data_IF_714983375850
#
_entry.id   IF_714983375850
#
_cell.length_a   1.000
_cell.length_b   1.000
_cell.length_c   1.000
_cell.angle_alpha   90.00
_cell.angle_beta   90.00
_cell.angle_gamma   90.00
#
_symmetry.space_group_name_H-M   'P 1'
#
loop_
_entity.id
_entity.type
_entity.pdbx_description
1 polymer ?
#
# COMPACT_ATOMS: atom_id res chain seq x y z
N UNK A 1 10.79 -6.93 -2.09
CA UNK A 1 11.20 -5.39 -1.54
C UNK A 1 12.48 -5.87 -0.66
N UNK A 2 13.28 -5.16 -0.93
CA UNK A 2 14.73 -4.97 0.00
C UNK A 2 14.86 -4.60 1.44
N UNK A 3 13.72 -3.93 1.86
CA UNK A 3 13.60 -3.47 3.13
C UNK A 3 13.22 -4.24 4.55
N UNK A 4 12.51 -4.88 3.78
CA UNK A 4 11.76 -6.31 4.84
C UNK A 4 12.48 -7.83 4.41
N UNK A 5 12.77 -8.60 5.49
CA UNK A 5 12.60 -9.92 5.37
C UNK A 5 11.67 -10.72 5.48
N UNK A 6 11.52 -12.31 5.11
CA UNK A 6 10.27 -12.59 5.29
C UNK A 6 9.01 -12.26 6.48
N UNK A 7 9.62 -12.35 7.44
CA UNK A 7 8.98 -12.62 8.08
C UNK A 7 8.14 -10.66 8.72
N UNK A 8 9.12 -10.21 8.15
CA UNK A 8 8.61 -8.52 8.56
C UNK A 8 7.53 -8.41 7.47
N UNK A 9 7.42 -9.31 6.20
CA UNK A 9 6.55 -8.77 5.30
C UNK A 9 5.28 -9.52 5.50
N UNK A 10 5.59 -10.79 6.18
CA UNK A 10 4.01 -11.69 6.01
C UNK A 10 2.94 -10.61 7.51
N UNK A 11 4.04 -9.53 8.07
CA UNK A 11 3.67 -9.19 9.21
C UNK A 11 2.57 -7.75 8.52
N UNK A 12 3.77 -7.46 7.64
CA UNK A 12 2.96 -6.27 6.51
C UNK A 12 1.52 -6.56 6.52
N UNK A 13 1.31 -7.69 5.55
CA UNK A 13 0.60 -8.54 4.86
C UNK A 13 -0.97 -8.41 6.18
N UNK A 14 -0.87 -9.05 7.41
CA UNK A 14 -1.10 -9.47 8.05
C UNK A 14 -1.81 -8.14 8.60
N UNK A 15 -0.84 -7.22 8.72
CA UNK A 15 -1.59 -5.78 9.03
C UNK A 15 -2.50 -5.13 7.95
N UNK A 16 -2.08 -5.15 6.81
CA UNK A 16 -2.87 -4.63 5.50
C UNK A 16 -4.51 -5.42 5.81
N UNK A 17 -4.44 -6.80 6.01
CA UNK A 17 -5.44 -7.67 5.65
C UNK A 17 -6.63 -7.19 6.86
N UNK A 18 -5.53 -6.43 8.19
CA UNK A 18 -6.95 -6.07 9.44
C UNK A 18 -6.97 -4.92 8.99
N UNK A 19 -6.30 -4.47 8.39
CA UNK A 19 -7.08 -2.54 8.49
C UNK A 19 -7.02 -2.15 7.28
N UNK A 20 -7.98 -2.95 5.56
CA UNK A 20 -7.48 -2.49 4.64
C UNK A 20 -8.38 -1.37 4.31
N UNK A 21 -9.74 -1.13 4.93
CA UNK A 21 -10.50 -0.48 4.97
C UNK A 21 -9.64 1.15 5.95
N UNK A 22 -8.83 1.34 6.60
CA UNK A 22 -8.14 2.16 7.13
C UNK A 22 -7.13 2.71 6.52
N UNK A 23 -6.32 3.05 5.68
CA UNK A 23 -5.97 3.74 4.73
C UNK A 23 -6.82 4.73 4.09
N UNK A 24 -6.49 5.91 3.52
CA UNK A 24 -6.84 7.20 3.22
C UNK A 24 -6.38 6.38 1.30
N UNK A 25 -7.58 6.98 1.03
CA UNK A 25 -7.63 6.98 -0.81
C UNK A 25 -7.15 8.32 -0.79
N UNK A 26 -6.30 7.76 -2.07
CA UNK A 26 -5.29 8.53 -2.91
C UNK A 26 -6.22 9.35 -3.95
N UNK A 27 -6.44 10.51 -3.98
CA UNK A 27 -7.19 11.05 -5.20
C UNK A 27 -6.26 10.66 -6.65
N UNK A 28 -7.25 10.52 -7.41
CA UNK A 28 -6.70 10.39 -8.93
C UNK A 28 -6.44 9.71 -9.25
N UNK A 29 -6.14 8.05 -7.82
CA UNK A 29 -5.14 6.38 -7.96
C UNK A 29 -6.46 5.32 -8.92
N UNK A 30 -7.38 5.86 -8.29
CA UNK A 30 -8.64 4.83 -8.57
C UNK A 30 -8.96 3.62 -7.77
N UNK A 31 -8.24 4.15 -6.57
CA UNK A 31 -8.92 3.47 -5.36
C UNK A 31 -7.86 3.14 -4.58
N UNK A 32 -6.37 3.72 -4.74
CA UNK A 32 -5.07 3.14 -3.93
C UNK A 32 -5.46 3.78 -2.74
N UNK A 33 -4.93 2.83 -1.73
CA UNK A 33 -4.84 3.76 -0.11
C UNK A 33 -3.38 4.13 -0.08
N UNK A 34 -3.30 4.66 1.08
CA UNK A 34 -2.06 5.29 1.76
C UNK A 34 -2.17 4.75 3.40
N UNK A 35 -1.20 3.94 4.37
CA UNK A 35 -1.68 3.42 5.77
C UNK A 35 -0.47 3.44 6.27
N UNK A 36 -0.12 4.44 7.26
CA UNK A 36 1.35 3.96 8.12
C UNK A 36 0.93 2.96 8.88
N UNK A 37 2.57 2.29 8.65
CA UNK A 37 2.77 1.54 9.41
C UNK A 37 4.24 1.42 9.86
N UNK A 38 4.07 1.01 11.55
CA UNK A 38 5.26 1.09 12.53
C UNK A 38 5.64 -0.19 12.45
N UNK A 39 6.89 -0.48 11.94
CA UNK A 39 7.82 -1.79 12.37
C UNK A 39 7.98 -2.11 13.46
N UNK A 40 7.71 -3.51 13.59
CA UNK A 40 8.11 -4.08 15.04
C UNK A 40 9.46 -3.55 15.68
N UNK A 41 9.33 -3.06 17.03
CA UNK A 41 10.84 -3.34 17.65
C UNK A 41 11.62 -1.68 16.86
N UNK A 42 11.14 -1.10 16.33
CA UNK A 42 11.63 -0.22 15.35
C UNK A 42 11.96 1.37 16.13
N UNK A 43 10.44 1.54 16.81
CA UNK A 43 10.36 3.10 17.56
C UNK A 43 9.62 3.81 16.28
N UNK A 44 8.70 4.56 16.91
CA UNK A 44 7.83 5.52 16.27
C UNK A 44 8.47 6.01 15.13
N UNK A 45 9.93 6.20 15.38
CA UNK A 45 10.51 7.60 14.14
C UNK A 45 10.38 6.63 12.81
N UNK A 46 10.56 5.10 13.17
CA UNK A 46 11.16 4.55 11.67
C UNK A 46 9.31 4.12 11.07
N UNK A 47 8.41 4.82 11.42
CA UNK A 47 7.17 4.26 10.65
C UNK A 47 7.48 4.62 9.37
N UNK A 48 6.73 3.93 8.80
CA UNK A 48 6.77 3.60 7.01
C UNK A 48 4.88 3.82 6.75
N UNK A 49 5.40 4.53 5.15
CA UNK A 49 3.64 4.50 4.35
C UNK A 49 3.85 3.44 3.45
N UNK A 50 2.71 2.72 3.31
CA UNK A 50 2.52 1.76 2.74
C UNK A 50 1.38 1.93 1.40
N UNK A 51 1.58 1.56 0.40
CA UNK A 51 0.80 2.04 -0.62
C UNK A 51 0.08 0.65 -1.00
N UNK A 52 -1.29 1.22 -0.87
CA UNK A 52 -1.73 -0.66 -1.29
C UNK A 52 -3.35 -0.56 -2.59
N UNK A 53 -3.25 -1.62 -2.94
CA UNK A 53 -4.93 -1.65 -3.31
C UNK A 53 -5.84 -2.86 -2.37
N UNK A 54 -6.91 -2.27 -2.17
CA UNK A 54 -8.04 -3.20 -2.12
C UNK A 54 -9.27 -3.43 -2.78
N UNK A 55 -9.35 -4.05 -3.40
CA UNK A 55 -10.70 -4.31 -4.60
C UNK A 55 -11.77 -4.83 -3.91
N UNK A 56 -12.19 -5.58 -3.25
CA UNK A 56 -13.03 -6.46 -2.88
C UNK A 56 -13.04 -7.47 -1.90
N UNK A 57 -13.94 -7.96 -0.99
CA UNK A 57 -13.31 -9.42 -0.76
C UNK A 57 -13.57 -10.68 -1.26
N UNK A 58 -12.42 -11.35 -1.12
CA UNK A 58 -12.52 -12.61 -1.90
C UNK A 58 -10.93 -12.58 -2.57
N UNK A 59 -10.91 -10.95 -2.69
CA UNK A 59 -9.64 -10.63 -3.52
C UNK A 59 -8.22 -10.29 -2.51
N UNK A 60 -7.13 -11.06 -2.99
CA UNK A 60 -6.42 -10.62 -1.96
C UNK A 60 -5.88 -8.53 -2.06
N UNK A 61 -5.30 -8.52 -1.17
CA UNK A 61 -5.05 -7.02 -1.03
C UNK A 61 -3.00 -7.07 -2.12
N UNK A 62 -3.13 -5.72 -2.31
CA UNK A 62 -1.91 -5.45 -3.60
C UNK A 62 -1.15 -4.40 -2.73
N UNK A 63 -0.10 -4.99 -2.13
CA UNK A 63 0.91 -3.84 -1.86
C UNK A 63 1.59 -3.50 -2.76
N UNK A 64 2.22 -1.96 -3.04
CA UNK A 64 2.92 -1.77 -4.18
C UNK A 64 4.22 -1.58 -3.61
N UNK A 65 3.72 -0.20 -2.51
CA UNK A 65 5.57 0.21 -2.03
C UNK A 65 5.18 0.24 -1.05
N UNK A 66 6.91 0.99 -0.45
CA UNK A 66 7.05 1.55 0.81
C UNK A 66 7.77 2.06 1.02
N UNK A 67 7.77 3.44 1.72
CA UNK A 67 8.36 4.48 1.99
C UNK A 67 8.70 4.86 3.18
N UNK A 68 10.14 5.42 3.89
CA UNK A 68 10.10 6.26 4.95
C UNK A 68 9.70 6.97 5.21
N UNK A 69 9.10 7.64 5.89
CA UNK A 69 8.35 8.98 6.27
C UNK A 69 9.80 10.13 5.77
N UNK A 70 10.58 9.90 5.97
CA UNK A 70 11.75 10.74 6.07
C UNK A 70 12.23 10.95 4.77
N UNK A 71 12.14 9.58 3.70
CA UNK A 71 12.51 9.71 2.49
C UNK A 71 11.59 10.77 1.38
N UNK A 72 10.29 10.87 1.82
CA UNK A 72 9.72 10.96 0.99
C UNK A 72 8.26 11.17 2.11
N UNK A 73 7.15 12.35 1.98
CA UNK A 73 6.07 12.29 2.28
C UNK A 73 4.90 12.29 1.63
N UNK A 74 5.12 12.13 0.25
CA UNK A 74 4.05 11.31 -0.27
C UNK A 74 3.67 11.36 -1.48
N UNK A 75 2.95 10.10 -2.63
CA UNK A 75 3.59 10.07 -3.87
C UNK A 75 3.60 11.60 -4.99
N UNK A 76 3.90 11.23 -5.67
CA UNK A 76 4.06 12.24 -6.79
C UNK A 76 2.78 12.18 -7.80
N UNK A 77 2.67 13.33 -8.37
CA UNK A 77 1.42 13.17 -9.73
C UNK A 77 1.85 11.92 -10.50
N UNK A 78 2.68 12.05 -10.98
CA UNK A 78 3.38 11.26 -12.12
C UNK A 78 2.96 10.11 -11.94
N UNK A 79 3.30 9.19 -10.64
CA UNK A 79 3.07 7.84 -9.45
C UNK A 79 1.68 7.74 -9.26
N UNK A 80 0.91 8.63 -8.98
CA UNK A 80 -0.18 8.74 -9.04
C UNK A 80 -0.89 7.97 -10.10
N UNK A 81 -0.86 9.19 -11.50
CA UNK A 81 -1.26 8.50 -12.37
C UNK A 81 -0.86 7.42 -13.27
N UNK A 82 0.39 6.54 -12.51
CA UNK A 82 0.77 5.19 -13.18
C UNK A 82 -0.04 4.23 -12.81
N UNK A 83 -0.16 4.90 -11.23
CA UNK A 83 -0.83 3.64 -10.07
C UNK A 83 -2.38 3.49 -10.99
N UNK A 84 -3.17 5.02 -11.14
CA UNK A 84 -4.20 4.86 -11.75
C UNK A 84 -4.68 3.66 -13.19
N UNK A 85 -3.57 3.56 -14.13
CA UNK A 85 -3.27 2.66 -14.93
C UNK A 85 -3.49 1.76 -14.75
N UNK A 86 -2.29 1.13 -13.70
CA UNK A 86 -2.11 -0.45 -13.03
C UNK A 86 -3.47 -0.76 -12.80
N UNK A 87 -4.55 -0.01 -12.16
CA UNK A 87 -5.66 -0.18 -11.32
C UNK A 87 -6.64 -0.55 -11.97
N UNK A 88 -6.67 0.28 -13.40
CA UNK A 88 -7.85 -0.14 -14.31
C UNK A 88 -7.63 -0.98 -14.67
N UNK A 89 -5.93 -1.89 -15.00
CA UNK A 89 -6.12 -2.88 -15.63
C UNK A 89 -5.87 -4.45 -14.92
N UNK A 90 -6.08 -4.33 -13.27
CA UNK A 90 -6.49 -5.03 -12.51
C UNK A 90 -8.13 -4.96 -12.06
N UNK A 91 -8.72 -4.00 -12.32
CA UNK A 91 -10.23 -3.77 -12.60
C UNK A 91 -10.82 -4.67 -13.64
N UNK A 92 -10.15 -4.39 -14.61
CA UNK A 92 -10.73 -5.12 -16.00
C UNK A 92 -10.12 -6.75 -16.00
N UNK A 93 -8.92 -7.20 -15.20
CA UNK A 93 -8.53 -8.68 -15.27
C UNK A 93 -9.86 -8.90 -13.78
N UNK A 94 -10.39 -8.81 -13.09
CA UNK A 94 -11.24 -8.81 -11.68
C UNK A 94 -12.55 -9.47 -12.18
N UNK A 95 -13.02 -8.24 -13.50
CA UNK A 95 -14.07 -8.80 -13.90
C UNK A 95 -14.44 -9.93 -14.98
N UNK A 96 -13.54 -10.50 -15.30
CA UNK A 96 -13.21 -12.06 -16.26
C UNK A 96 -14.44 -12.85 -15.79
#
# INVERSE_FOLDING_TARGET
MSLMDENEYDGLIEFLARNYLKGDIIAGSGGVRKIRYARLGKGKSAGFRVIYYYHSEGHPIVPFTMFAKNQKTNISGAETNELYTIIQRIKKELKK
#
